data_IF_133266142014
#
_entry.id   IF_133266142014
#
_cell.length_a   1.000
_cell.length_b   1.000
_cell.length_c   1.000
_cell.angle_alpha   90.00
_cell.angle_beta   90.00
_cell.angle_gamma   90.00
#
_symmetry.space_group_name_H-M   'P 1'
#
loop_
_entity.id
_entity.type
_entity.pdbx_description
1 polymer ?
#
# COMPACT_ATOMS: atom_id res chain seq x y z
N UNK A 1 2.13 25.34 -7.29
CA UNK A 1 1.93 25.12 -5.70
C UNK A 1 0.21 25.99 -5.82
N UNK A 2 -0.80 25.20 -4.92
CA UNK A 2 -2.09 25.00 -5.20
C UNK A 2 -2.42 26.10 -4.64
N UNK A 3 -3.73 27.19 -5.12
CA UNK A 3 -4.57 28.58 -4.58
C UNK A 3 -5.07 27.48 -3.66
N UNK A 4 -5.27 28.93 -2.95
CA UNK A 4 -5.31 29.40 -1.14
C UNK A 4 -7.16 28.19 -1.30
N UNK A 5 -7.94 28.67 -2.02
CA UNK A 5 -9.41 27.88 -2.40
C UNK A 5 -8.83 26.33 -2.43
N UNK A 6 -8.02 25.89 -3.43
CA UNK A 6 -7.78 24.02 -3.05
C UNK A 6 -7.32 23.91 -1.55
N UNK A 7 -6.10 24.39 -0.99
CA UNK A 7 -5.32 24.20 0.05
C UNK A 7 -6.65 23.83 1.40
N UNK A 8 -7.72 25.21 1.06
CA UNK A 8 -8.68 24.51 2.23
C UNK A 8 -9.64 23.57 1.79
N UNK A 9 -9.69 23.62 0.38
CA UNK A 9 -10.79 22.44 -0.20
C UNK A 9 -10.19 21.07 0.46
N UNK A 10 -8.42 20.91 0.60
CA UNK A 10 -8.17 19.43 0.55
C UNK A 10 -7.80 19.42 1.96
N UNK A 11 -7.41 20.55 2.60
CA UNK A 11 -7.61 19.85 4.48
C UNK A 11 -9.35 19.68 4.91
N UNK A 12 -10.54 20.31 3.74
CA UNK A 12 -11.63 20.01 4.92
C UNK A 12 -11.92 18.31 4.01
N UNK A 13 -11.45 18.32 2.72
CA UNK A 13 -11.51 16.84 2.51
C UNK A 13 -11.26 15.78 3.69
N UNK A 14 -9.31 16.11 3.39
CA UNK A 14 -8.56 15.20 4.02
C UNK A 14 -9.27 15.06 5.60
N UNK A 15 -9.65 16.00 6.54
CA UNK A 15 -10.66 15.95 7.72
C UNK A 15 -11.83 15.22 7.44
N UNK A 16 -12.42 14.94 6.70
CA UNK A 16 -13.91 14.63 6.50
C UNK A 16 -13.18 13.06 6.13
N UNK A 17 -12.57 12.71 5.69
CA UNK A 17 -11.74 11.61 5.27
C UNK A 17 -11.22 10.84 6.48
N UNK A 18 -10.56 11.60 7.12
CA UNK A 18 -9.63 11.00 8.80
C UNK A 18 -11.04 10.27 9.23
N UNK A 19 -12.30 11.72 9.67
CA UNK A 19 -13.37 10.98 10.04
C UNK A 19 -14.31 10.14 10.00
N UNK A 20 -14.47 9.51 8.43
CA UNK A 20 -14.73 8.74 7.72
C UNK A 20 -13.82 7.20 8.10
N UNK A 21 -12.78 7.13 7.87
CA UNK A 21 -11.93 6.24 8.27
C UNK A 21 -11.67 5.99 9.50
N UNK A 22 -12.39 6.55 10.78
CA UNK A 22 -11.86 6.26 11.94
C UNK A 22 -12.62 5.04 12.27
N UNK A 23 -13.91 4.71 11.47
CA UNK A 23 -14.98 4.16 11.79
C UNK A 23 -14.24 2.56 11.46
N UNK A 24 -13.67 2.23 10.38
CA UNK A 24 -12.96 1.00 9.84
C UNK A 24 -11.79 0.90 10.35
N UNK A 25 -10.75 1.45 10.36
CA UNK A 25 -9.63 1.26 11.87
C UNK A 25 -10.38 1.17 13.28
N UNK A 26 -11.58 1.32 13.66
CA UNK A 26 -12.13 1.23 14.53
C UNK A 26 -12.93 -0.41 14.75
N UNK A 27 -13.29 -0.83 13.98
CA UNK A 27 -14.32 -1.74 13.86
C UNK A 27 -12.81 -2.62 13.87
N UNK A 28 -11.79 -2.78 12.86
CA UNK A 28 -10.68 -3.65 12.33
C UNK A 28 -10.02 -3.87 14.25
N UNK A 29 -9.68 -2.80 14.97
CA UNK A 29 -9.10 -2.97 16.18
C UNK A 29 -10.39 -3.82 17.13
N UNK A 30 -11.57 -3.59 17.08
CA UNK A 30 -12.76 -4.19 17.95
C UNK A 30 -12.43 -5.52 17.81
N UNK A 31 -12.53 -6.10 16.46
CA UNK A 31 -12.40 -7.27 16.21
C UNK A 31 -11.57 -8.20 16.17
N UNK A 32 -9.92 -7.25 16.06
CA UNK A 32 -8.66 -8.02 16.76
C UNK A 32 -8.84 -8.30 18.28
N UNK A 33 -9.54 -7.47 19.16
CA UNK A 33 -9.46 -7.51 20.69
C UNK A 33 -10.80 -8.13 21.25
N UNK A 34 -11.48 -9.01 20.02
CA UNK A 34 -12.45 -10.10 20.76
C UNK A 34 -11.47 -11.24 20.85
N UNK A 35 -10.85 -11.73 20.32
CA UNK A 35 -9.71 -12.52 20.01
C UNK A 35 -9.25 -12.36 21.67
N UNK A 36 -8.94 -14.03 21.74
CA UNK A 36 -8.07 -14.07 23.45
C UNK A 36 -6.92 -14.05 23.42
N UNK A 37 -6.16 -13.73 24.21
CA UNK A 37 -4.64 -14.24 24.72
C UNK A 37 -4.17 -12.26 24.57
N UNK A 38 -3.04 -12.10 24.47
CA UNK A 38 -2.13 -11.32 24.40
C UNK A 38 -1.31 -10.64 22.78
N UNK A 39 -0.98 -9.96 22.19
CA UNK A 39 -0.19 -9.44 21.34
C UNK A 39 0.90 -9.42 21.99
N UNK A 40 2.63 -10.18 21.20
CA UNK A 40 3.33 -10.02 22.40
C UNK A 40 4.38 -8.90 21.77
N UNK A 41 4.31 -7.73 22.60
CA UNK A 41 4.73 -6.65 22.74
C UNK A 41 6.58 -6.93 22.96
N UNK A 42 6.79 -7.86 23.20
CA UNK A 42 8.36 -8.55 24.22
C UNK A 42 9.56 -7.84 23.00
N UNK A 43 10.27 -7.76 23.54
CA UNK A 43 12.13 -7.45 22.52
C UNK A 43 11.58 -6.97 21.64
N UNK A 44 11.05 -5.77 21.42
CA UNK A 44 10.67 -4.42 20.09
C UNK A 44 11.50 -4.12 19.28
N UNK A 45 12.90 -3.76 20.32
CA UNK A 45 14.53 -3.28 19.24
C UNK A 45 14.54 -4.44 18.27
N UNK A 46 14.66 -5.79 18.65
CA UNK A 46 15.36 -7.11 17.57
C UNK A 46 14.45 -7.25 16.70
N UNK A 47 12.97 -7.56 17.24
CA UNK A 47 11.64 -7.64 16.60
C UNK A 47 11.57 -6.37 14.68
N UNK A 48 12.06 -5.03 15.32
CA UNK A 48 11.82 -4.16 14.68
C UNK A 48 12.86 -4.27 13.36
N UNK A 49 14.87 -4.89 14.01
CA UNK A 49 15.24 -4.66 13.48
C UNK A 49 15.11 -5.79 11.85
N UNK A 50 14.65 -6.98 13.03
CA UNK A 50 14.13 -8.46 12.19
C UNK A 50 13.00 -7.61 11.25
N UNK A 51 11.52 -6.90 11.10
CA UNK A 51 10.68 -6.73 10.32
C UNK A 51 11.68 -5.77 9.60
N UNK A 52 12.01 -5.07 9.68
CA UNK A 52 12.84 -4.33 8.87
C UNK A 52 13.97 -4.16 7.73
N UNK A 53 14.72 -5.82 8.33
CA UNK A 53 15.44 -6.39 7.17
C UNK A 53 14.39 -7.57 6.11
N UNK A 54 13.82 -8.21 7.14
CA UNK A 54 12.08 -8.80 5.90
C UNK A 54 11.61 -7.89 5.19
N UNK A 55 11.14 -6.19 5.49
CA UNK A 55 10.74 -5.17 4.47
C UNK A 55 11.53 -4.96 3.38
N UNK A 56 12.86 -4.57 3.74
CA UNK A 56 13.75 -4.20 2.27
C UNK A 56 14.23 -5.42 2.22
N UNK A 57 14.66 -6.50 2.26
CA UNK A 57 15.38 -7.52 2.03
C UNK A 57 14.51 -8.49 0.78
N UNK A 58 13.10 -8.19 1.21
CA UNK A 58 12.08 -8.85 0.83
C UNK A 58 12.56 -10.60 0.67
N UNK A 59 13.18 -10.97 1.58
CA UNK A 59 14.09 -12.48 0.77
C UNK A 59 12.66 -13.50 1.27
N UNK A 60 11.29 -13.25 1.89
CA UNK A 60 10.17 -14.07 2.17
C UNK A 60 9.80 -14.47 0.63
N UNK A 61 9.42 -12.82 0.66
CA UNK A 61 8.51 -12.78 -1.29
C UNK A 61 9.52 -13.70 -2.43
N UNK A 62 10.99 -13.73 -2.56
CA UNK A 62 11.90 -13.63 -3.15
C UNK A 62 11.96 -15.33 -3.06
N UNK A 63 11.91 -16.52 -2.07
CA UNK A 63 12.36 -17.82 -1.74
C UNK A 63 11.08 -18.83 -2.69
N UNK A 64 10.48 -18.17 -3.19
CA UNK A 64 9.57 -18.95 -4.57
C UNK A 64 9.75 -18.40 -5.75
N UNK A 65 11.14 -19.11 -5.98
CA UNK A 65 11.31 -19.49 -7.45
C UNK A 65 10.44 -19.66 -8.54
N UNK A 66 9.74 -20.65 -8.45
CA UNK A 66 8.32 -20.74 -9.23
C UNK A 66 7.45 -19.26 -9.36
N UNK A 67 7.57 -18.73 -9.02
CA UNK A 67 6.77 -17.43 -9.39
C UNK A 67 7.88 -16.16 -9.28
N UNK A 68 9.27 -16.20 -9.59
CA UNK A 68 10.24 -15.31 -9.83
C UNK A 68 9.41 -13.76 -10.42
N UNK A 69 8.82 -14.21 -11.17
CA UNK A 69 8.12 -12.61 -12.23
C UNK A 69 7.71 -11.78 -11.72
N UNK A 70 6.62 -12.57 -11.12
CA UNK A 70 5.81 -12.11 -10.21
C UNK A 70 6.29 -11.31 -8.70
N UNK A 71 6.47 -12.15 -8.15
CA UNK A 71 7.47 -11.77 -6.96
C UNK A 71 8.74 -10.61 -7.42
N UNK A 72 9.37 -10.30 -8.39
CA UNK A 72 9.98 -8.72 -9.18
C UNK A 72 9.36 -7.82 -9.13
N UNK A 73 7.92 -8.24 -9.76
CA UNK A 73 6.78 -6.66 -10.27
C UNK A 73 6.26 -6.57 -8.59
N UNK A 74 6.03 -7.33 -7.71
CA UNK A 74 5.89 -7.27 -6.16
C UNK A 74 6.64 -6.28 -5.88
N UNK A 75 7.87 -6.52 -6.12
CA UNK A 75 9.42 -6.29 -5.28
C UNK A 75 9.52 -4.84 -5.70
N UNK A 76 9.01 -4.45 -7.15
CA UNK A 76 8.78 -2.93 -7.51
C UNK A 76 7.94 -1.75 -6.73
N UNK A 77 6.72 -2.34 -6.64
CA UNK A 77 5.41 -2.25 -5.78
C UNK A 77 6.05 -1.93 -4.86
N UNK A 78 6.58 -2.96 -3.98
CA UNK A 78 6.62 -2.33 -2.28
C UNK A 78 7.89 -1.76 -2.25
N UNK A 79 8.51 -0.99 -3.04
CA UNK A 79 10.19 -0.63 -3.16
C UNK A 79 9.50 1.04 -3.43
N UNK A 80 8.58 1.06 -4.34
CA UNK A 80 7.77 1.80 -4.86
C UNK A 80 7.00 2.88 -3.60
N UNK A 81 6.07 2.18 -3.11
CA UNK A 81 5.57 2.76 -2.21
C UNK A 81 5.64 2.86 -1.08
N UNK A 82 6.84 2.46 -0.69
CA UNK A 82 7.80 2.42 0.49
C UNK A 82 8.13 4.39 0.28
N UNK A 83 9.07 4.48 -0.94
CA UNK A 83 9.39 5.97 -1.57
C UNK A 83 8.57 6.61 -1.83
N UNK A 84 7.19 6.14 -1.80
CA UNK A 84 5.94 7.16 -2.33
C UNK A 84 5.77 8.26 -1.09
N UNK A 85 5.99 6.99 0.00
CA UNK A 85 5.15 8.62 1.94
C UNK A 85 7.01 9.73 1.50
N UNK A 86 7.29 9.15 1.22
CA UNK A 86 8.42 10.44 1.03
C UNK A 86 7.88 11.12 -0.07
N UNK A 87 7.52 10.68 -1.32
CA UNK A 87 6.78 11.77 -2.34
C UNK A 87 5.84 12.40 -2.29
N UNK A 88 4.85 11.85 -1.43
CA UNK A 88 3.81 12.05 -1.58
C UNK A 88 4.04 13.09 -0.05
N UNK A 89 4.85 13.27 1.06
CA UNK A 89 5.08 13.99 2.15
C UNK A 89 5.69 15.45 1.05
N UNK A 90 6.74 15.34 0.45
CA UNK A 90 7.55 16.39 -0.56
C UNK A 90 6.64 16.73 -1.42
N UNK A 91 5.21 15.94 -1.98
CA UNK A 91 4.45 16.56 -2.97
C UNK A 91 3.28 17.49 -2.19
N UNK A 92 3.26 17.21 -0.86
CA UNK A 92 1.82 17.91 -0.23
C UNK A 92 2.49 19.39 0.61
N UNK A 93 3.86 19.23 0.80
CA UNK A 93 4.77 20.54 1.06
C UNK A 93 4.71 21.43 -0.02
N UNK A 94 5.25 21.07 -1.45
CA UNK A 94 4.98 21.77 -2.63
C UNK A 94 3.81 22.38 -3.02
N UNK A 95 2.86 21.41 -2.29
CA UNK A 95 0.97 21.94 -2.68
C UNK A 95 0.86 23.66 -1.62
N UNK A 96 1.86 23.43 -0.41
CA UNK A 96 1.34 23.96 0.87
C UNK A 96 2.38 25.32 0.96
N UNK A 97 3.84 25.04 0.78
CA UNK A 97 4.59 25.76 0.86
C UNK A 97 5.02 26.73 -0.30
N UNK A 98 4.85 28.07 -0.23
CA UNK A 98 5.82 28.94 -1.55
C UNK A 98 7.07 28.91 -1.58
N UNK A 99 7.12 28.44 -3.52
CA UNK A 99 8.97 27.95 -3.50
C UNK A 99 9.73 27.34 -2.65
N UNK A 100 8.98 26.10 -2.48
CA UNK A 100 9.59 24.93 -1.93
C UNK A 100 10.94 24.07 -3.09
N UNK A 101 10.37 24.29 -3.96
CA UNK A 101 11.11 23.97 -5.07
C UNK A 101 12.46 24.02 -4.87
N UNK A 102 12.45 25.79 -4.43
CA UNK A 102 14.02 26.37 -4.48
C UNK A 102 14.75 25.55 -3.27
N UNK A 103 14.30 25.34 -2.29
CA UNK A 103 14.72 24.57 -0.87
C UNK A 103 15.47 22.96 -1.38
N UNK A 104 14.61 22.50 -2.05
CA UNK A 104 15.02 21.17 -2.40
C UNK A 104 16.00 21.05 -3.57
N UNK A 105 16.49 22.44 -4.62
CA UNK A 105 17.12 22.16 -5.75
C UNK A 105 18.31 22.68 -4.65
N UNK A 106 18.20 23.59 -3.68
CA UNK A 106 19.63 23.83 -2.95
C UNK A 106 20.15 22.64 -2.24
N UNK A 107 19.58 21.27 -2.22
CA UNK A 107 20.58 20.04 -2.21
C UNK A 107 20.76 19.86 -2.79
N UNK A 108 21.16 20.03 -4.56
CA UNK A 108 21.95 19.37 -5.27
C UNK A 108 21.19 17.93 -5.48
N UNK A 109 22.89 16.96 -5.37
CA UNK A 109 22.92 15.57 -5.38
C UNK A 109 21.69 14.70 -4.75
N UNK A 110 21.16 15.37 -3.62
CA UNK A 110 20.11 14.73 -2.79
C UNK A 110 18.62 15.11 -3.71
N UNK A 111 18.74 15.86 -4.49
CA UNK A 111 17.99 16.38 -5.24
C UNK A 111 17.54 15.08 -6.71
N UNK A 112 18.70 15.69 -7.15
CA UNK A 112 18.88 14.50 -8.28
C UNK A 112 18.45 13.24 -7.87
N UNK A 113 19.08 12.53 -6.86
CA UNK A 113 18.71 11.22 -6.42
C UNK A 113 17.48 11.23 -6.01
N UNK A 114 16.71 12.07 -5.78
CA UNK A 114 15.14 11.87 -4.71
C UNK A 114 14.06 11.42 -6.56
N UNK A 115 14.80 12.60 -7.58
CA UNK A 115 14.18 12.65 -8.49
C UNK A 115 14.43 11.33 -9.55
N UNK A 116 15.14 11.23 -9.46
CA UNK A 116 16.01 10.08 -10.03
C UNK A 116 14.93 8.45 -9.80
N UNK A 117 15.20 8.52 -8.18
CA UNK A 117 14.65 7.18 -7.42
C UNK A 117 13.27 7.57 -7.88
N UNK A 118 12.77 8.53 -7.45
CA UNK A 118 11.11 8.76 -7.77
C UNK A 118 10.56 7.98 -9.67
N UNK A 119 11.45 8.73 -10.26
CA UNK A 119 11.27 8.41 -11.94
C UNK A 119 11.27 6.92 -12.29
N UNK A 120 11.58 5.97 -11.70
CA UNK A 120 12.56 5.20 -11.93
C UNK A 120 11.11 3.57 -10.88
N UNK A 121 11.25 4.24 -9.96
CA UNK A 121 9.96 3.50 -9.15
C UNK A 121 8.92 3.67 -9.45
N UNK A 122 8.48 5.22 -10.17
CA UNK A 122 7.18 5.48 -10.68
C UNK A 122 6.75 4.29 -11.60
N UNK A 123 7.72 4.04 -12.60
CA UNK A 123 7.77 3.27 -13.86
C UNK A 123 7.74 1.76 -13.07
N UNK A 124 8.42 1.19 -12.38
CA UNK A 124 8.53 -0.02 -11.45
C UNK A 124 6.77 -0.19 -11.03
N UNK A 125 6.04 0.82 -10.42
CA UNK A 125 4.76 0.31 -9.61
C UNK A 125 3.86 0.43 -10.77
N UNK A 126 4.15 1.16 -11.77
CA UNK A 126 3.21 1.25 -13.07
C UNK A 126 2.99 -0.10 -13.54
N UNK A 127 4.20 -0.52 -13.93
CA UNK A 127 4.78 -1.49 -14.40
C UNK A 127 4.26 -2.91 -13.92
N UNK A 128 4.68 -2.86 -12.53
CA UNK A 128 4.06 -3.68 -11.56
C UNK A 128 2.46 -4.10 -11.54
N UNK A 129 1.79 -2.94 -11.40
CA UNK A 129 0.25 -2.81 -10.84
C UNK A 129 -0.22 -3.30 -12.50
N UNK A 130 0.03 -3.44 -13.36
CA UNK A 130 -0.82 -3.67 -15.22
C UNK A 130 -0.02 -5.08 -14.62
N UNK A 131 1.09 -5.36 -14.53
CA UNK A 131 1.15 -6.92 -14.27
C UNK A 131 0.54 -7.79 -13.99
N UNK A 132 -0.10 -7.15 -12.46
CA UNK A 132 -0.61 -7.53 -11.59
C UNK A 132 -2.07 -7.96 -11.59
N UNK A 133 -2.63 -7.01 -12.75
CA UNK A 133 -4.04 -6.57 -12.88
C UNK A 133 -3.85 -7.73 -14.16
N UNK A 134 -3.34 -7.51 -15.22
CA UNK A 134 -3.34 -8.79 -16.32
C UNK A 134 -2.94 -10.51 -15.41
N UNK A 135 -2.43 -10.42 -14.77
CA UNK A 135 -2.44 -11.34 -14.00
C UNK A 135 -3.37 -12.09 -13.37
N UNK A 136 -4.44 -11.33 -12.51
CA UNK A 136 -5.30 -11.57 -11.84
C UNK A 136 -6.80 -11.71 -12.94
N UNK A 137 -6.81 -10.98 -13.71
CA UNK A 137 -7.80 -11.11 -15.00
C UNK A 137 -8.16 -12.08 -15.98
N UNK A 138 -6.72 -11.44 -16.70
CA UNK A 138 -6.75 -12.12 -17.81
C UNK A 138 -5.64 -13.78 -18.10
N UNK A 139 -4.20 -13.53 -17.63
CA UNK A 139 -3.71 -14.85 -17.72
C UNK A 139 -4.01 -15.82 -16.74
N UNK A 140 -3.82 -16.96 -17.26
CA UNK A 140 -3.92 -18.37 -17.16
C UNK A 140 -4.00 -19.23 -15.33
N UNK A 141 -2.84 -17.88 -14.76
CA UNK A 141 -2.79 -18.13 -13.41
C UNK A 141 -3.83 -18.12 -12.57
N UNK A 142 -5.33 -18.06 -13.20
CA UNK A 142 -6.07 -18.46 -11.98
C UNK A 142 -6.15 -19.77 -11.56
N UNK A 143 -6.14 -20.69 -11.51
CA UNK A 143 -5.62 -22.06 -11.00
C UNK A 143 -5.37 -21.45 -9.66
N UNK A 144 -4.17 -21.09 -9.59
CA UNK A 144 -3.21 -20.74 -7.93
C UNK A 144 -4.19 -19.50 -7.35
N UNK A 145 -5.31 -18.54 -8.01
CA UNK A 145 -6.02 -17.68 -7.64
C UNK A 145 -7.23 -17.89 -6.99
N UNK A 146 -7.92 -19.37 -7.42
CA UNK A 146 -9.07 -20.16 -7.10
C UNK A 146 -8.89 -20.48 -5.71
N UNK A 147 -10.08 -20.21 -5.05
CA UNK A 147 -10.20 -20.64 -3.23
C UNK A 147 -10.19 -22.89 -4.18
N UNK A 148 -10.08 -23.75 -3.31
CA UNK A 148 -10.64 -24.80 -3.37
C UNK A 148 -11.94 -25.36 -3.08
N UNK A 149 -12.34 -25.95 -3.80
CA UNK A 149 -14.18 -26.69 -3.31
C UNK A 149 -14.08 -26.82 -1.95
N UNK A 150 -13.62 -27.46 -1.21
CA UNK A 150 -13.62 -27.46 0.47
C UNK A 150 -13.84 -26.30 1.15
N UNK A 151 -12.82 -25.05 0.89
CA UNK A 151 -13.32 -24.16 1.40
C UNK A 151 -14.83 -23.36 1.56
N UNK A 152 -15.05 -22.88 2.97
CA UNK A 152 -16.04 -22.35 3.01
C UNK A 152 -16.42 -21.12 3.14
N UNK A 153 -16.99 -19.92 1.80
CA UNK A 153 -16.63 -18.91 1.31
C UNK A 153 -18.17 -18.31 1.59
N UNK A 154 -17.72 -17.09 2.28
CA UNK A 154 -18.70 -15.90 2.49
C UNK A 154 -19.37 -15.82 1.11
N UNK A 155 -20.86 -15.87 1.32
CA UNK A 155 -21.49 -15.47 0.13
C UNK A 155 -21.39 -14.21 -0.83
N UNK A 156 -20.84 -12.95 -0.13
CA UNK A 156 -20.06 -11.58 -0.80
C UNK A 156 -18.93 -11.91 -1.64
N UNK A 157 -17.84 -12.72 -1.05
CA UNK A 157 -16.53 -13.43 -1.52
C UNK A 157 -17.09 -14.26 -2.68
N UNK A 158 -17.88 -15.34 -3.00
CA UNK A 158 -18.65 -15.95 -4.06
C UNK A 158 -18.75 -15.56 -5.07
N UNK A 159 -19.85 -14.07 -4.65
CA UNK A 159 -20.20 -13.05 -5.84
C UNK A 159 -18.97 -12.20 -6.36
N UNK A 160 -17.69 -12.35 -5.95
CA UNK A 160 -16.35 -11.67 -6.57
C UNK A 160 -16.37 -10.64 -6.09
N UNK A 161 -16.64 -10.21 -4.90
CA UNK A 161 -16.36 -9.13 -3.79
C UNK A 161 -14.50 -8.77 -4.15
N UNK A 162 -13.70 -10.29 -3.71
CA UNK A 162 -12.69 -9.61 -3.84
C UNK A 162 -11.65 -9.51 -5.08
N UNK A 163 -12.53 -9.68 -6.25
CA UNK A 163 -12.35 -9.40 -7.69
C UNK A 163 -12.33 -7.72 -8.35
N UNK A 164 -13.24 -7.44 -7.16
CA UNK A 164 -13.69 -5.90 -7.60
C UNK A 164 -12.88 -4.94 -6.73
N UNK A 165 -12.92 -5.49 -5.28
CA UNK A 165 -11.54 -4.68 -4.39
C UNK A 165 -10.13 -4.29 -5.06
N UNK A 166 -9.91 -6.01 -5.65
CA UNK A 166 -8.84 -5.91 -6.15
C UNK A 166 -9.18 -5.41 -7.47
N UNK A 167 -9.47 -4.99 -8.41
CA UNK A 167 -10.02 -3.78 -9.32
C UNK A 167 -9.68 -2.69 -8.56
N UNK A 168 -11.02 -1.99 -8.03
CA UNK A 168 -10.75 -0.93 -7.17
C UNK A 168 -9.17 -0.58 -6.61
N UNK A 169 -7.97 -1.28 -5.75
CA UNK A 169 -7.27 -0.68 -5.23
C UNK A 169 -6.20 -0.53 -6.39
N UNK A 170 -6.49 -1.46 -7.90
CA UNK A 170 -5.37 -1.83 -8.62
C UNK A 170 -5.64 -0.08 -9.28
N UNK A 171 -6.45 -0.12 -10.10
CA UNK A 171 -7.15 1.27 -10.46
C UNK A 171 -6.90 2.66 -9.68
N UNK A 172 -7.21 2.48 -8.46
CA UNK A 172 -6.66 3.38 -7.46
C UNK A 172 -5.27 3.72 -7.49
N UNK A 173 -4.47 2.77 -7.65
CA UNK A 173 -2.91 2.99 -7.43
C UNK A 173 -2.30 3.43 -8.82
N UNK A 174 -2.98 3.18 -9.94
CA UNK A 174 -2.79 3.24 -11.10
C UNK A 174 -3.00 4.88 -11.34
N UNK A 175 -3.88 5.44 -10.84
CA UNK A 175 -4.50 6.82 -10.75
C UNK A 175 -3.16 7.34 -10.26
N UNK A 176 -2.90 7.21 -8.83
CA UNK A 176 -2.41 7.83 -7.82
C UNK A 176 -0.71 7.70 -8.15
N UNK A 177 -0.22 6.83 -8.58
CA UNK A 177 1.20 7.03 -9.10
C UNK A 177 0.90 7.51 -11.07
N UNK A 178 0.78 7.25 -11.25
CA UNK A 178 0.26 8.17 -13.38
C UNK A 178 -0.08 9.09 -12.88
N UNK A 179 -0.79 9.86 -11.88
CA UNK A 179 -0.98 11.24 -12.04
C UNK A 179 0.25 12.29 -11.28
N UNK A 180 0.65 11.38 -9.97
CA UNK A 180 2.26 12.10 -9.82
C UNK A 180 3.36 11.62 -10.46
N UNK A 181 3.45 10.99 -11.96
CA UNK A 181 4.23 10.65 -12.44
C UNK A 181 4.23 11.65 -13.67
N UNK A 182 2.66 11.89 -14.02
CA UNK A 182 2.16 12.41 -15.43
C UNK A 182 2.41 14.40 -14.47
N UNK A 183 2.29 14.58 -13.87
CA UNK A 183 2.70 15.71 -13.08
C UNK A 183 3.68 16.16 -12.67
N UNK A 184 5.22 15.31 -13.18
CA UNK A 184 6.31 15.38 -13.23
C UNK A 184 6.70 15.81 -14.99
N UNK A 185 5.84 15.08 -15.59
CA UNK A 185 6.11 14.82 -16.89
C UNK A 185 5.27 16.82 -17.40
N UNK A 186 4.44 17.12 -16.75
CA UNK A 186 4.37 18.40 -16.55
C UNK A 186 5.06 19.30 -16.56
N UNK A 187 5.53 19.07 -15.65
CA UNK A 187 6.66 20.20 -14.80
C UNK A 187 7.58 20.22 -15.66
N UNK A 188 8.32 18.95 -16.30
CA UNK A 188 9.29 19.34 -17.22
C UNK A 188 9.10 19.81 -18.35
N UNK A 189 8.14 19.30 -18.89
CA UNK A 189 7.64 20.09 -19.92
C UNK A 189 7.28 21.60 -20.11
N UNK A 190 7.28 22.60 -18.91
CA UNK A 190 7.37 23.57 -18.44
C UNK A 190 8.85 23.92 -18.53
N UNK A 191 9.63 23.57 -17.59
CA UNK A 191 11.34 23.83 -16.97
C UNK A 191 12.09 23.68 -18.25
N UNK A 192 11.86 22.68 -18.95
CA UNK A 192 12.93 22.02 -19.69
C UNK A 192 13.19 20.49 -19.52
N UNK A 193 14.37 19.72 -20.40
CA UNK A 193 14.69 18.76 -19.89
C UNK A 193 15.47 17.79 -18.95
N UNK A 194 14.95 17.08 -18.06
CA UNK A 194 15.36 17.10 -16.94
C UNK A 194 16.37 15.23 -16.92
N UNK A 195 17.34 15.28 -16.99
CA UNK A 195 18.67 14.38 -16.84
C UNK A 195 17.98 13.17 -15.49
N UNK A 196 17.51 13.62 -14.65
CA UNK A 196 17.61 13.21 -13.14
C UNK A 196 16.14 12.09 -13.35
N UNK A 197 15.64 12.87 -14.41
CA UNK A 197 14.02 11.81 -14.52
C UNK A 197 13.87 11.80 -15.89
N UNK A 198 14.17 10.51 -16.47
CA UNK A 198 14.28 9.93 -17.60
C UNK A 198 13.24 9.45 -18.22
N UNK A 199 12.43 9.02 -17.53
CA UNK A 199 10.93 8.47 -18.07
C UNK A 199 10.25 9.69 -18.01
N UNK A 200 9.72 10.48 -17.10
CA UNK A 200 9.27 11.87 -16.87
C UNK A 200 9.32 12.56 -18.05
N UNK A 201 10.72 12.86 -18.51
CA UNK A 201 11.46 13.46 -19.98
C UNK A 201 10.74 12.84 -21.18
N UNK A 202 10.69 11.09 -21.01
CA UNK A 202 10.08 11.42 -22.45
C UNK A 202 8.76 11.13 -22.85
N UNK A 203 8.00 11.42 -21.79
CA UNK A 203 6.34 11.90 -21.54
C UNK A 203 6.04 13.26 -21.91
N UNK A 204 7.15 13.80 -21.35
CA UNK A 204 7.10 15.22 -21.37
C UNK A 204 6.50 15.90 -22.58
N UNK A 205 6.88 15.43 -23.89
CA UNK A 205 6.67 15.58 -25.00
C UNK A 205 5.29 16.03 -25.40
N UNK A 206 4.18 15.00 -24.40
CA UNK A 206 2.61 14.86 -25.00
C UNK A 206 1.91 16.50 -24.28
N UNK A 207 2.77 17.31 -23.78
CA UNK A 207 2.12 18.18 -22.60
C UNK A 207 3.24 19.70 -23.43
N UNK A 208 3.79 19.80 -24.94
CA UNK A 208 4.62 20.47 -25.26
C UNK A 208 3.66 21.81 -26.16
N UNK A 209 2.81 21.28 -26.35
CA UNK A 209 1.51 22.24 -27.49
C UNK A 209 0.55 23.31 -26.00
N UNK A 210 0.54 22.75 -24.55
CA UNK A 210 -0.11 23.29 -23.64
C UNK A 210 0.40 24.83 -23.92
N UNK A 211 -0.89 25.76 -24.02
CA UNK A 211 -0.50 26.97 -23.18
C UNK A 211 -0.16 27.03 -21.21
N UNK A 212 0.85 27.69 -20.81
CA UNK A 212 1.51 28.00 -19.61
C UNK A 212 0.15 28.23 -18.72
N UNK A 213 -1.10 28.37 -18.85
CA UNK A 213 -2.46 28.08 -18.21
C UNK A 213 -3.14 26.62 -18.11
N UNK A 214 -2.52 26.04 -19.53
CA UNK A 214 -3.03 24.66 -19.56
C UNK A 214 -2.04 23.97 -19.24
N UNK A 215 -0.87 23.86 -18.81
CA UNK A 215 0.08 23.27 -17.97
C UNK A 215 0.17 23.48 -16.47
N UNK A 216 0.01 25.07 -16.13
CA UNK A 216 -0.58 24.81 -14.59
C UNK A 216 -1.81 24.25 -14.38
N UNK A 217 -3.29 24.34 -15.14
CA UNK A 217 -4.47 22.82 -15.14
C UNK A 217 -3.42 21.87 -14.98
N UNK A 218 -3.02 20.89 -15.59
CA UNK A 218 -2.45 19.86 -15.55
C UNK A 218 -1.99 19.32 -13.90
N UNK A 219 -0.66 20.19 -13.68
CA UNK A 219 -0.19 20.62 -13.06
C UNK A 219 -1.16 20.48 -11.48
N UNK A 220 -1.71 21.08 -11.12
CA UNK A 220 -3.08 20.84 -10.52
C UNK A 220 -3.94 19.51 -10.41
N UNK A 221 -4.77 19.34 -11.95
CA UNK A 221 -5.97 18.11 -11.79
C UNK A 221 -4.30 16.68 -11.18
N UNK A 222 -2.98 16.49 -11.78
CA UNK A 222 -2.67 15.61 -11.37
C UNK A 222 -1.98 15.43 -10.01
N UNK A 223 -1.88 16.56 -9.13
CA UNK A 223 -1.66 17.12 -7.96
C UNK A 223 -3.00 16.32 -7.28
N UNK A 224 -4.00 16.58 -7.83
CA UNK A 224 -5.54 16.17 -7.03
C UNK A 224 -5.48 14.91 -7.52
N UNK A 225 -5.61 13.99 -8.12
CA UNK A 225 -5.62 12.19 -8.64
C UNK A 225 -4.86 11.55 -7.65
N UNK A 226 -3.33 12.36 -7.61
CA UNK A 226 -2.02 11.94 -6.75
C UNK A 226 -2.67 12.05 -5.37
N UNK A 227 -2.64 13.31 -4.65
CA UNK A 227 -2.61 12.99 -3.20
C UNK A 227 -4.52 13.39 -2.58
N UNK A 228 -4.96 14.26 -3.67
CA UNK A 228 -6.80 13.83 -3.59
C UNK A 228 -6.94 12.69 -3.49
N UNK A 229 -6.57 12.12 -4.32
CA UNK A 229 -6.52 10.38 -4.46
C UNK A 229 -6.95 9.63 -2.94
N UNK A 230 -5.65 10.06 -2.71
CA UNK A 230 -5.19 8.92 -0.93
C UNK A 230 -6.41 9.48 -0.62
N UNK A 231 -6.55 11.02 -0.02
CA UNK A 231 -7.72 11.25 0.83
C UNK A 231 -8.59 10.39 0.82
N UNK A 232 -9.59 10.15 -0.66
CA UNK A 232 -10.30 10.03 -0.92
C UNK A 232 -10.95 7.95 -1.06
N UNK A 233 -9.61 7.54 -0.50
CA UNK A 233 -9.24 6.59 -0.80
C UNK A 233 -8.91 5.95 0.94
N UNK A 234 -8.70 6.86 1.69
CA UNK A 234 -8.87 6.47 2.88
C UNK A 234 -9.73 5.80 3.79
N UNK A 235 -11.10 5.99 4.04
CA UNK A 235 -12.43 5.64 4.40
C UNK A 235 -12.46 4.28 3.83
N UNK A 236 -11.60 3.92 2.81
CA UNK A 236 -11.88 2.36 1.76
C UNK A 236 -10.86 1.36 2.49
N UNK A 237 -9.69 2.24 2.67
CA UNK A 237 -8.54 1.12 2.95
C UNK A 237 -8.82 0.65 3.89
N UNK A 238 -9.49 0.86 4.97
CA UNK A 238 -9.27 -0.71 6.26
C UNK A 238 -10.48 -1.78 5.77
N UNK A 239 -10.76 -1.63 4.60
CA UNK A 239 -11.73 -2.50 4.43
C UNK A 239 -11.07 -3.16 2.89
N UNK A 240 -10.07 -3.09 2.97
CA UNK A 240 -9.71 -3.29 1.21
C UNK A 240 -8.53 -4.65 1.71
N UNK A 241 -7.94 -5.36 0.90
CA UNK A 241 -6.59 -6.31 0.80
C UNK A 241 -5.59 -4.92 0.62
N UNK A 242 -5.69 -4.04 -0.02
CA UNK A 242 -4.36 -2.92 0.70
C UNK A 242 -4.10 -2.72 2.13
N UNK A 243 -5.07 -2.61 2.64
CA UNK A 243 -4.92 -2.88 4.37
C UNK A 243 -3.43 -3.96 5.03
N UNK A 244 -3.23 -4.82 4.09
CA UNK A 244 -2.19 -5.62 4.76
C UNK A 244 -0.62 -4.44 4.64
N UNK A 245 -0.54 -3.20 3.88
CA UNK A 245 0.86 -2.90 4.05
C UNK A 245 0.72 -2.25 5.41
N UNK A 246 -0.22 -2.02 6.04
CA UNK A 246 0.01 -1.62 7.84
C UNK A 246 0.04 -2.95 8.31
N UNK A 247 -0.94 -3.85 8.48
CA UNK A 247 -1.10 -4.99 8.60
C UNK A 247 0.11 -6.18 8.91
N UNK A 248 0.41 -6.29 8.32
CA UNK A 248 1.76 -7.36 7.74
C UNK A 248 2.93 -6.76 8.85
N UNK A 249 3.71 -5.34 8.71
CA UNK A 249 4.55 -5.03 9.54
C UNK A 249 4.30 -4.87 10.97
N UNK A 250 3.08 -4.94 11.25
CA UNK A 250 2.41 -4.71 12.65
C UNK A 250 2.86 -6.35 13.08
N UNK A 251 2.14 -7.12 12.39
CA UNK A 251 2.00 -8.66 12.52
C UNK A 251 3.45 -8.94 12.87
N UNK A 252 4.94 -8.64 12.16
CA UNK A 252 5.77 -9.25 12.28
C UNK A 252 6.48 -8.49 13.99
N UNK A 253 5.81 -7.70 14.45
CA UNK A 253 6.12 -6.77 15.44
C UNK A 253 5.84 -7.21 16.45
N UNK A 254 4.62 -8.23 16.42
CA UNK A 254 3.83 -8.96 17.85
C UNK A 254 3.67 -10.39 17.66
N UNK A 255 3.76 -11.32 16.39
CA UNK A 255 3.48 -12.39 16.30
C UNK A 255 4.30 -13.05 17.37
N UNK A 256 3.55 -14.33 17.79
CA UNK A 256 4.43 -14.91 18.74
C UNK A 256 5.34 -15.85 18.11
N UNK A 257 6.31 -16.68 18.85
CA UNK A 257 7.40 -17.63 18.43
C UNK A 257 6.18 -18.86 18.33
N UNK A 258 6.08 -19.77 16.54
CA UNK A 258 5.08 -20.52 16.43
C UNK A 258 5.64 -21.52 15.35
N UNK A 259 5.73 -22.61 15.06
CA UNK A 259 6.63 -23.46 14.22
C UNK A 259 5.68 -22.92 13.04
N UNK A 260 4.43 -23.00 12.67
CA UNK A 260 3.46 -23.03 11.42
C UNK A 260 2.63 -21.87 11.76
N UNK A 261 2.43 -21.13 10.81
CA UNK A 261 1.48 -19.78 10.98
C UNK A 261 -0.41 -20.54 11.14
N UNK A 262 -0.19 -21.66 10.88
CA UNK A 262 -1.90 -22.39 11.77
C UNK A 262 -1.94 -22.99 13.45
N UNK A 263 -0.96 -23.02 13.62
CA UNK A 263 -0.39 -23.09 15.03
C UNK A 263 -1.94 -22.95 16.13
N UNK A 264 -2.12 -23.98 17.12
CA UNK A 264 -3.16 -23.80 17.76
C UNK A 264 -2.29 -23.14 19.18
N UNK A 265 -2.39 -22.64 19.72
CA UNK A 265 -1.95 -22.66 21.57
C UNK A 265 -1.92 -24.10 22.02
N UNK A 266 -1.32 -24.57 22.80
CA UNK A 266 -1.85 -25.84 23.67
C UNK A 266 -2.33 -26.16 24.62
N UNK A 267 -3.22 -26.90 24.60
CA UNK A 267 -4.56 -26.97 25.60
C UNK A 267 -3.57 -27.81 26.73
N UNK A 268 -3.57 -26.63 27.79
CA UNK A 268 -3.22 -27.75 29.65
C UNK A 268 -4.79 -28.50 29.76
N UNK A 269 -4.71 -29.68 29.62
CA UNK A 269 -5.28 -30.82 30.20
C UNK A 269 -5.40 -30.76 31.61
N UNK A 270 -4.71 -30.10 32.80
CA UNK A 270 -4.81 -30.43 33.71
C UNK A 270 -5.46 -29.41 34.84
N UNK A 271 -5.87 -28.13 33.45
CA UNK A 271 -6.40 -27.07 33.79
C UNK A 271 -8.25 -26.98 34.11
N UNK A 272 -8.77 -27.22 35.02
CA UNK A 272 -9.82 -27.56 35.39
C UNK A 272 -10.88 -26.42 35.29
N UNK A 273 -10.27 -25.15 35.05
CA UNK A 273 -11.01 -24.02 34.52
C UNK A 273 -11.55 -24.18 33.05
N UNK A 274 -10.76 -25.30 32.13
CA UNK A 274 -10.86 -24.93 30.71
C UNK A 274 -12.26 -25.89 30.17
N UNK A 275 -13.19 -25.48 30.13
CA UNK A 275 -14.94 -25.85 29.93
C UNK A 275 -14.62 -25.91 28.31
N UNK A 276 -13.67 -25.27 27.33
CA UNK A 276 -14.27 -25.21 26.04
C UNK A 276 -12.67 -25.66 25.55
N UNK A 277 -12.59 -27.39 24.52
CA UNK A 277 -11.95 -27.33 23.91
C UNK A 277 -11.96 -26.51 22.32
N UNK A 278 -10.81 -26.34 22.09
CA UNK A 278 -10.63 -25.72 20.74
C UNK A 278 -11.19 -24.00 20.13
N UNK A 279 -11.16 -24.23 18.86
CA UNK A 279 -12.25 -22.91 18.26
C UNK A 279 -13.67 -23.48 17.73
N UNK A 280 -14.68 -22.75 18.40
CA UNK A 280 -16.23 -23.24 17.41
C UNK A 280 -16.83 -21.66 17.01
N UNK A 281 -16.14 -20.68 17.77
CA UNK A 281 -16.57 -19.13 17.57
C UNK A 281 -15.13 -18.58 16.81
N UNK A 282 -15.34 -17.27 16.12
CA UNK A 282 -14.32 -16.54 15.78
C UNK A 282 -13.55 -15.46 17.06
N UNK A 283 -14.19 -15.59 17.85
CA UNK A 283 -13.91 -14.76 19.37
C UNK A 283 -13.15 -15.24 20.21
N UNK A 284 -12.95 -16.67 20.41
CA UNK A 284 -12.01 -17.36 20.52
C UNK A 284 -10.79 -17.83 19.74
N UNK A 285 -10.55 -17.46 18.76
CA UNK A 285 -9.24 -17.33 18.34
C UNK A 285 -8.42 -16.23 18.76
N UNK A 286 -7.02 -16.51 18.84
CA UNK A 286 -6.27 -15.63 19.82
C UNK A 286 -6.24 -14.19 18.80
N UNK A 287 -5.80 -13.09 19.51
CA UNK A 287 -5.81 -11.70 18.65
C UNK A 287 -4.34 -11.90 17.65
N UNK A 288 -3.79 -12.48 17.72
CA UNK A 288 -3.15 -12.78 16.80
C UNK A 288 -3.32 -13.49 15.85
N UNK A 289 -4.37 -14.64 15.66
CA UNK A 289 -4.91 -15.27 14.38
C UNK A 289 -5.39 -14.55 13.80
N UNK A 290 -6.63 -12.93 14.70
CA UNK A 290 -7.56 -12.62 14.12
C UNK A 290 -6.60 -11.00 13.08
N UNK A 291 -5.37 -11.09 14.00
CA UNK A 291 -4.58 -10.25 13.06
C UNK A 291 -3.93 -10.66 11.81
N UNK A 292 -3.73 -12.18 11.71
CA UNK A 292 -2.84 -12.87 10.82
C UNK A 292 -3.99 -12.43 9.26
N UNK A 293 -5.65 -12.28 9.99
CA UNK A 293 -6.25 -12.27 8.40
C UNK A 293 -6.27 -11.07 7.90
N UNK A 294 -5.98 -10.28 8.66
CA UNK A 294 -5.85 -8.60 8.05
C UNK A 294 -4.23 -8.30 7.24
N UNK A 295 -3.34 -9.57 7.70
CA UNK A 295 -2.14 -9.27 7.22
C UNK A 295 -1.37 -10.42 6.21
N UNK A 296 -2.47 -11.38 5.57
CA UNK A 296 -2.16 -11.75 4.72
C UNK A 296 -3.12 -11.63 3.16
N UNK A 297 -2.12 -11.81 2.42
CA UNK A 297 -2.80 -11.64 1.01
C UNK A 297 -2.67 -12.49 -0.44
N UNK A 298 -2.12 -13.37 0.17
CA UNK A 298 -1.24 -14.55 -0.83
C UNK A 298 -0.10 -13.30 -1.04
N UNK A 299 0.42 -12.70 -0.77
CA UNK A 299 1.28 -12.24 -1.23
C UNK A 299 3.39 -12.95 -1.23
N UNK A 300 2.83 -14.63 -0.75
CA UNK A 300 3.85 -15.21 0.11
C UNK A 300 4.89 -15.07 0.93
N UNK A 301 4.54 -14.11 1.15
CA UNK A 301 5.49 -13.23 2.50
C UNK A 301 5.42 -13.69 3.92
N UNK A 302 4.02 -14.82 4.08
CA UNK A 302 3.48 -15.44 5.09
C UNK A 302 4.11 -16.91 5.51
N UNK A 303 4.41 -17.23 4.02
CA UNK A 303 5.37 -18.52 4.06
C UNK A 303 6.07 -19.16 3.86
#
# INVERSE_FOLDING_TARGET
MLTPVEQIAFLILALLAVGAAYSGFRDVYLIVNRGSGTLQWNKLPARLWNALVIYISQRTTLKMQRRLLTSLFHLGVVWGFTFYFLVNFLDLLRGYIPNFDDSLVSSGLLDELYRLTGDLLSVAVLAGMVYLIVRRFILPARKELKYHDNVLLHPKVKAGSVDRDSLIVGVFILIHVGARFLGEAVHIAATGTDLSSPFATIVAPLFSGASEGGLLFYEHLFWWLALGGIVVFLPYFPYTKHFHLMMAPLNFLTRPERTSLGELEPLDFEDESVEQFGVNKLEQLSKTQLMDAFSCIMCNRCQ
#
